data_IF_809128042224
#
_entry.id   IF_809128042224
#
_cell.length_a   1.000
_cell.length_b   1.000
_cell.length_c   1.000
_cell.angle_alpha   90.00
_cell.angle_beta   90.00
_cell.angle_gamma   90.00
#
_symmetry.space_group_name_H-M   'P 1'
#
loop_
_entity.id
_entity.type
_entity.pdbx_description
1 polymer ?
#
# COMPACT_ATOMS: atom_id res chain seq x y z
N UNK A 1 12.26 32.67 -13.97
CA UNK A 1 11.22 32.36 -12.99
C UNK A 1 10.21 31.72 -12.93
N UNK A 2 9.51 30.62 -13.24
CA UNK A 2 8.15 30.17 -13.20
C UNK A 2 7.86 29.41 -12.02
N UNK A 3 7.44 29.82 -11.22
CA UNK A 3 6.61 29.69 -9.58
C UNK A 3 5.34 28.70 -10.14
N UNK A 4 5.89 27.11 -9.77
CA UNK A 4 4.55 26.34 -9.91
C UNK A 4 4.13 26.47 -8.95
N UNK A 5 2.87 27.15 -8.99
CA UNK A 5 1.69 26.84 -8.37
C UNK A 5 0.82 25.75 -8.13
N UNK A 6 1.55 24.93 -7.46
CA UNK A 6 0.75 23.45 -6.90
C UNK A 6 -0.79 23.98 -5.92
N UNK A 7 -1.77 23.65 -7.07
CA UNK A 7 -3.24 23.72 -6.57
C UNK A 7 -3.82 23.09 -5.77
N UNK A 8 -3.73 23.38 -4.35
CA UNK A 8 -4.44 22.56 -3.37
C UNK A 8 -5.99 22.05 -3.76
N UNK A 9 -6.58 21.20 -3.51
CA UNK A 9 -7.86 21.06 -3.85
C UNK A 9 -8.69 20.57 -2.59
N UNK A 10 -9.29 21.62 -1.53
CA UNK A 10 -9.89 21.10 -0.60
C UNK A 10 -11.08 20.58 -0.52
N UNK A 11 -11.74 19.52 -0.91
CA UNK A 11 -12.88 19.37 -0.56
C UNK A 11 -13.10 19.14 1.13
N UNK A 12 -14.21 20.12 1.06
CA UNK A 12 -14.83 19.86 2.75
C UNK A 12 -16.11 19.49 2.50
N UNK A 13 -16.13 17.85 2.68
CA UNK A 13 -17.25 17.28 3.11
C UNK A 13 -17.58 16.88 4.50
N UNK A 14 -18.08 17.07 5.05
CA UNK A 14 -18.76 16.56 6.44
C UNK A 14 -18.34 15.14 6.87
N UNK A 15 -17.43 14.47 6.25
CA UNK A 15 -16.84 13.11 6.76
C UNK A 15 -15.13 13.40 6.30
N UNK A 16 -14.33 13.63 7.23
CA UNK A 16 -12.96 13.49 7.45
C UNK A 16 -12.28 14.72 6.05
N UNK A 17 -10.82 15.47 6.35
CA UNK A 17 -10.27 15.99 5.31
C UNK A 17 -9.96 15.12 3.93
N UNK A 18 -10.22 14.96 3.04
CA UNK A 18 -9.96 13.81 2.16
C UNK A 18 -8.84 14.76 1.45
N UNK A 19 -7.43 14.21 1.13
CA UNK A 19 -5.80 14.67 0.78
C UNK A 19 -5.64 13.85 -0.25
N UNK A 20 -6.23 14.38 -1.27
CA UNK A 20 -5.01 13.68 -2.86
C UNK A 20 -4.36 15.00 -3.10
N UNK A 21 -3.28 13.99 -4.50
CA UNK A 21 -2.50 14.83 -5.00
C UNK A 21 -2.24 14.65 -6.27
N UNK A 22 -2.20 15.35 -7.16
CA UNK A 22 -1.99 15.26 -8.66
C UNK A 22 -0.08 15.08 -8.60
N UNK A 23 0.41 13.98 -9.04
CA UNK A 23 1.60 13.67 -9.15
C UNK A 23 2.15 13.68 -10.14
N UNK A 24 1.76 13.82 -11.47
CA UNK A 24 2.45 13.50 -12.80
C UNK A 24 1.68 13.88 -14.00
N UNK A 25 1.88 14.00 -15.03
CA UNK A 25 1.23 14.09 -16.22
C UNK A 25 2.19 13.76 -17.49
N UNK A 26 1.78 12.76 -18.38
CA UNK A 26 2.79 13.16 -19.56
C UNK A 26 2.59 11.83 -20.36
N UNK A 27 2.73 11.40 -21.69
CA UNK A 27 1.92 10.64 -23.03
C UNK A 27 0.11 10.33 -23.15
N UNK A 28 -0.33 11.48 -22.56
CA UNK A 28 -2.03 11.33 -22.37
C UNK A 28 -2.19 10.76 -20.83
N UNK A 29 -1.37 10.15 -20.63
CA UNK A 29 -2.09 9.68 -18.70
C UNK A 29 -1.54 10.90 -17.77
N UNK A 30 -2.36 10.74 -16.46
CA UNK A 30 -2.03 11.29 -15.47
C UNK A 30 -2.22 11.01 -14.43
N UNK A 31 -1.26 10.61 -13.15
CA UNK A 31 -1.40 10.03 -11.90
C UNK A 31 -1.79 10.84 -10.60
N UNK A 32 -2.88 10.56 -10.38
CA UNK A 32 -3.66 11.21 -8.84
C UNK A 32 -3.40 10.25 -7.71
N UNK A 33 -2.91 11.02 -6.37
CA UNK A 33 -2.73 9.83 -5.47
C UNK A 33 -4.21 10.23 -4.54
N UNK A 34 -4.63 9.42 -4.10
CA UNK A 34 -5.50 9.03 -2.65
C UNK A 34 -4.69 8.81 -1.39
N UNK A 35 -4.88 9.69 -0.27
CA UNK A 35 -3.96 9.27 0.81
C UNK A 35 -5.27 8.73 1.76
N UNK A 36 -5.02 7.47 2.12
CA UNK A 36 -6.45 7.45 3.66
C UNK A 36 -5.38 7.63 5.00
N UNK A 37 -6.18 8.49 5.64
CA UNK A 37 -5.68 8.97 6.96
C UNK A 37 -5.16 7.07 7.56
N UNK A 38 -4.14 7.01 8.70
CA UNK A 38 -4.69 6.56 9.63
C UNK A 38 -5.84 6.15 10.26
N UNK A 39 -6.09 4.66 10.21
CA UNK A 39 -7.03 4.20 11.20
C UNK A 39 -6.65 3.81 12.73
N UNK A 40 -7.71 3.97 13.29
CA UNK A 40 -7.58 3.37 14.49
C UNK A 40 -7.40 1.74 14.55
N UNK A 41 -6.92 1.44 15.37
CA UNK A 41 -7.54 -0.19 15.78
C UNK A 41 -7.28 -0.74 17.05
N UNK A 42 -7.86 -2.05 17.44
CA UNK A 42 -7.99 -2.41 18.47
C UNK A 42 -6.97 -3.37 18.42
N UNK A 43 -5.95 -3.93 19.70
CA UNK A 43 -4.80 -4.67 19.41
C UNK A 43 -4.29 -4.69 20.86
N UNK A 44 -4.30 -5.97 21.27
CA UNK A 44 -3.89 -6.78 22.75
C UNK A 44 -4.61 -5.89 23.92
N UNK A 45 -6.23 -5.72 23.70
CA UNK A 45 -7.41 -4.77 24.67
C UNK A 45 -6.73 -2.95 24.83
N UNK A 46 -6.04 -2.40 23.71
CA UNK A 46 -5.15 -0.74 23.63
C UNK A 46 -6.11 -0.14 22.31
N UNK A 47 -6.86 0.66 22.23
CA UNK A 47 -7.25 1.36 21.25
C UNK A 47 -6.36 2.57 21.13
N UNK A 48 -5.13 2.88 21.75
CA UNK A 48 -4.60 3.85 21.33
C UNK A 48 -3.47 3.63 20.21
N UNK A 49 -3.43 2.54 19.33
CA UNK A 49 -2.73 2.40 18.32
C UNK A 49 -3.58 2.41 16.95
N UNK A 50 -2.54 3.39 15.78
CA UNK A 50 -3.15 3.07 14.68
C UNK A 50 -2.62 2.28 13.44
N UNK A 51 -3.21 1.84 12.50
CA UNK A 51 -2.81 1.36 11.56
C UNK A 51 -1.99 2.49 10.59
N UNK A 52 -1.40 2.21 9.54
CA UNK A 52 -0.17 2.79 8.69
C UNK A 52 -1.38 4.04 7.78
N UNK A 53 -0.89 5.14 7.65
CA UNK A 53 -1.83 5.71 6.56
C UNK A 53 -1.68 5.31 5.29
N UNK A 54 -2.64 4.91 3.82
CA UNK A 54 -2.06 4.60 2.76
C UNK A 54 -2.41 5.16 2.04
N UNK A 55 -1.86 5.14 0.83
CA UNK A 55 -2.05 5.82 -0.53
C UNK A 55 -2.53 4.79 -1.61
N UNK A 56 -3.51 5.54 -2.28
CA UNK A 56 -3.60 4.62 -3.59
C UNK A 56 -4.08 5.46 -4.93
N UNK A 57 -3.33 4.71 -5.73
CA UNK A 57 -2.89 5.41 -6.41
C UNK A 57 -3.90 4.95 -8.04
N UNK A 58 -4.49 5.96 -8.98
CA UNK A 58 -5.43 6.41 -9.81
C UNK A 58 -4.37 7.04 -10.71
N UNK A 59 -4.25 6.15 -12.14
CA UNK A 59 -3.56 6.06 -13.60
C UNK A 59 -4.94 6.69 -14.06
N UNK A 60 -5.06 7.55 -14.76
CA UNK A 60 -5.52 7.75 -16.18
C UNK A 60 -5.70 8.36 -17.10
N UNK A 61 -6.02 8.02 -18.31
CA UNK A 61 -5.81 8.21 -19.40
C UNK A 61 -7.15 9.39 -20.18
N UNK A 62 -7.90 9.55 -21.20
CA UNK A 62 -8.76 9.83 -22.27
C UNK A 62 -9.88 9.79 -21.55
N UNK A 63 -10.35 8.42 -21.33
CA UNK A 63 -11.57 7.75 -21.30
C UNK A 63 -11.41 6.62 -20.12
N UNK A 64 -10.58 6.29 -19.95
CA UNK A 64 -9.79 4.85 -19.18
C UNK A 64 -9.20 5.27 -18.06
N UNK A 65 -9.32 4.33 -16.48
CA UNK A 65 -8.69 4.32 -15.79
C UNK A 65 -7.88 2.97 -15.00
N UNK A 66 -7.40 3.00 -14.11
CA UNK A 66 -6.47 2.29 -13.50
C UNK A 66 -6.76 2.50 -12.11
N UNK A 67 -6.81 1.62 -11.33
CA UNK A 67 -7.09 1.89 -9.67
C UNK A 67 -5.59 0.73 -9.31
N UNK A 68 -4.21 1.29 -8.60
CA UNK A 68 -4.11 0.31 -7.69
C UNK A 68 -4.34 0.22 -6.05
N UNK A 69 -4.09 -1.12 -5.84
CA UNK A 69 -4.72 -1.16 -4.93
C UNK A 69 -6.73 -0.73 -3.61
N UNK A 70 -7.17 -1.59 -2.56
CA UNK A 70 -7.94 -0.49 -2.31
C UNK A 70 -8.10 -1.08 -1.03
N UNK A 71 -8.63 0.47 -0.01
CA UNK A 71 -7.96 -0.36 1.83
C UNK A 71 -8.64 -0.88 2.20
N UNK A 72 -8.98 -1.29 3.52
CA UNK A 72 -9.20 -2.45 4.37
C UNK A 72 -10.54 -2.57 4.71
N UNK A 73 -10.99 -0.90 4.90
CA UNK A 73 -12.69 -1.46 5.96
C UNK A 73 -13.24 -0.30 4.95
N UNK A 74 -14.97 -1.29 5.21
CA UNK A 74 -15.88 -0.28 4.09
C UNK A 74 -16.35 0.99 4.13
N UNK A 75 -16.21 1.67 4.91
CA UNK A 75 -15.97 3.17 5.21
C UNK A 75 -14.74 3.66 4.55
N UNK A 76 -13.48 3.11 4.44
CA UNK A 76 -12.50 3.96 3.43
C UNK A 76 -12.45 3.51 1.98
N UNK A 77 -13.39 2.18 1.88
CA UNK A 77 -13.73 1.95 0.76
C UNK A 77 -14.48 2.72 -0.54
N UNK A 78 -15.85 3.06 0.24
CA UNK A 78 -16.67 3.69 -0.06
C UNK A 78 -16.02 5.31 -0.01
N UNK A 79 -15.29 6.10 0.57
CA UNK A 79 -14.44 6.97 0.66
C UNK A 79 -13.72 7.18 -0.65
N UNK A 80 -12.86 6.44 -0.60
CA UNK A 80 -11.86 6.17 -1.95
C UNK A 80 -12.85 5.86 -3.18
N UNK A 81 -14.06 5.19 -3.46
CA UNK A 81 -14.87 5.11 -4.70
C UNK A 81 -15.40 6.43 -5.08
N UNK A 82 -15.98 7.32 -3.59
CA UNK A 82 -16.35 8.50 -3.81
C UNK A 82 -15.54 9.75 -4.80
N UNK A 83 -13.74 9.71 -4.03
CA UNK A 83 -12.79 10.49 -4.65
C UNK A 83 -12.53 9.74 -6.12
N UNK A 84 -12.53 8.75 -6.61
CA UNK A 84 -12.85 8.17 -7.57
C UNK A 84 -13.55 9.25 -8.78
N UNK A 85 -15.05 8.90 -8.36
CA UNK A 85 -15.91 9.75 -9.09
C UNK A 85 -16.02 11.12 -9.45
N UNK A 86 -14.98 11.84 -8.49
CA UNK A 86 -14.68 13.38 -8.01
C UNK A 86 -13.41 13.80 -9.40
N UNK A 87 -12.62 12.67 -9.18
CA UNK A 87 -11.49 12.77 -9.73
C UNK A 87 -11.52 12.40 -11.07
N UNK A 88 -11.85 11.41 -11.76
CA UNK A 88 -12.32 11.36 -12.91
C UNK A 88 -13.91 11.11 -13.47
N UNK A 89 -14.25 12.51 -13.53
CA UNK A 89 -15.34 12.30 -14.20
C UNK A 89 -16.08 12.13 -15.73
N UNK A 90 -16.57 11.20 -15.81
CA UNK A 90 -17.10 10.80 -16.94
C UNK A 90 -16.25 10.36 -17.90
N UNK A 91 -15.24 9.31 -16.93
CA UNK A 91 -14.18 8.01 -17.65
C UNK A 91 -15.05 7.24 -16.67
N UNK A 92 -14.32 5.66 -17.15
CA UNK A 92 -14.46 3.98 -16.56
C UNK A 92 -13.32 3.72 -15.91
N UNK A 93 -13.56 3.53 -14.62
CA UNK A 93 -12.59 2.36 -13.82
C UNK A 93 -12.54 1.13 -14.51
N UNK A 94 -11.88 0.67 -15.31
CA UNK A 94 -11.46 -0.16 -16.20
C UNK A 94 -11.12 -1.48 -15.28
N UNK A 95 -10.17 -0.89 -14.42
CA UNK A 95 -9.13 -1.79 -13.75
C UNK A 95 -8.81 -1.62 -12.49
N UNK A 96 -8.76 -2.25 -11.71
CA UNK A 96 -8.31 -2.52 -10.41
C UNK A 96 -7.09 -3.29 -10.32
N UNK A 97 -5.44 -3.01 -10.28
CA UNK A 97 -4.72 -3.66 -9.86
C UNK A 97 -4.34 -4.53 -8.68
N UNK A 98 -4.32 -5.37 -8.02
CA UNK A 98 -3.36 -5.34 -6.84
C UNK A 98 -1.98 -5.85 -6.77
N UNK A 99 -1.60 -5.24 -5.65
CA UNK A 99 0.10 -5.10 -6.12
C UNK A 99 0.83 -6.75 -5.45
N UNK A 100 -0.27 -6.88 -4.05
CA UNK A 100 0.56 -7.97 -2.55
C UNK A 100 -0.54 -8.49 -1.98
N UNK A 101 -1.07 -9.52 -0.88
CA UNK A 101 -1.79 -10.25 -0.25
C UNK A 101 -2.47 -9.60 0.76
N UNK A 102 -1.68 -8.88 1.09
CA UNK A 102 -2.25 -7.69 2.54
C UNK A 102 -3.40 -7.29 2.14
N UNK A 103 -4.63 -7.70 3.58
CA UNK A 103 -6.15 -7.39 3.44
C UNK A 103 -6.49 -5.84 3.53
N UNK A 104 -5.74 -4.93 3.52
CA UNK A 104 -5.43 -3.37 3.79
C UNK A 104 -4.91 -2.75 2.13
N UNK A 105 -4.69 -3.88 1.05
CA UNK A 105 -4.51 -3.58 -0.17
C UNK A 105 -6.15 -4.29 -0.93
N UNK A 106 -6.60 -4.80 -0.51
CA UNK A 106 -7.76 -5.38 -1.41
C UNK A 106 -9.04 -5.65 -0.59
N UNK A 107 -9.20 -5.72 0.80
CA UNK A 107 -10.87 -6.12 0.98
C UNK A 107 -12.00 -5.08 1.09
N UNK A 108 -11.83 -3.71 0.39
CA UNK A 108 -12.42 -3.30 0.06
C UNK A 108 -13.32 -3.51 -1.84
N UNK A 109 -12.84 -4.33 -2.48
CA UNK A 109 -12.95 -4.67 -3.61
C UNK A 109 -14.08 -5.16 -3.59
N UNK A 110 -14.90 -5.50 -3.14
CA UNK A 110 -16.36 -5.43 -2.98
C UNK A 110 -17.25 -4.31 -3.28
N UNK A 111 -16.94 -3.53 -2.34
CA UNK A 111 -17.22 -1.84 -2.34
C UNK A 111 -17.14 -1.48 -3.71
N UNK A 112 -15.82 -1.33 -4.43
CA UNK A 112 -15.29 -0.92 -5.31
C UNK A 112 -16.14 -1.37 -6.20
N UNK A 113 -16.21 -2.73 -6.82
CA UNK A 113 -16.64 -3.49 -7.30
C UNK A 113 -18.68 -3.14 -7.68
N UNK A 114 -18.90 -2.54 -6.51
CA UNK A 114 -20.55 -2.30 -6.32
C UNK A 114 -20.40 -0.66 -6.89
N UNK A 115 -19.36 0.06 -7.09
CA UNK A 115 -19.46 1.63 -7.09
C UNK A 115 -19.45 1.58 -8.62
N UNK A 116 -18.47 0.59 -9.41
CA UNK A 116 -17.35 0.34 -10.63
C UNK A 116 -18.13 -0.95 -11.66
N UNK A 117 -19.07 -1.28 -11.67
CA UNK A 117 -19.80 -3.21 -11.98
C UNK A 117 -18.70 -3.26 -12.87
N UNK A 118 -18.40 -2.41 -13.88
CA UNK A 118 -17.04 -2.82 -15.10
C UNK A 118 -15.71 -2.74 -14.98
N UNK A 119 -15.31 -2.36 -13.86
CA UNK A 119 -13.65 -2.42 -13.50
C UNK A 119 -13.70 -4.27 -12.97
N UNK A 120 -12.90 -4.00 -13.60
CA UNK A 120 -12.11 -5.90 -13.90
C UNK A 120 -10.60 -6.06 -12.62
N UNK A 121 -11.22 -6.41 -11.67
CA UNK A 121 -9.58 -6.67 -11.08
C UNK A 121 -8.96 -7.73 -11.34
N UNK A 122 -7.10 -7.71 -11.28
CA UNK A 122 -5.84 -8.23 -12.17
C UNK A 122 -4.80 -8.65 -11.52
N UNK A 123 -4.41 -9.47 -11.15
CA UNK A 123 -3.42 -9.86 -10.45
C UNK A 123 -2.64 -10.39 -10.81
N UNK A 124 -1.16 -10.78 -10.12
CA UNK A 124 -0.14 -12.16 -10.41
C UNK A 124 -0.92 -13.30 -9.84
N UNK A 125 -0.65 -14.64 -9.89
CA UNK A 125 -1.31 -16.20 -9.76
C UNK A 125 -0.85 -15.84 -8.00
N UNK A 126 0.25 -15.73 -8.26
CA UNK A 126 0.71 -15.91 -6.14
C UNK A 126 0.31 -15.08 -5.86
N UNK A 127 0.49 -13.55 -5.92
CA UNK A 127 -0.51 -12.65 -5.03
C UNK A 127 -1.96 -13.24 -4.68
N UNK A 128 -2.74 -14.21 -5.66
CA UNK A 128 -4.36 -13.93 -5.45
C UNK A 128 -4.33 -15.35 -4.84
N UNK A 129 -3.52 -16.02 -4.69
CA UNK A 129 -3.33 -17.18 -3.49
C UNK A 129 -3.56 -16.74 -2.85
N UNK A 130 -2.84 -15.92 -1.84
CA UNK A 130 -1.92 -14.98 -0.89
C UNK A 130 -3.22 -14.37 -0.23
N UNK A 131 -3.98 -13.35 -1.08
CA UNK A 131 -5.17 -12.96 -0.79
C UNK A 131 -5.99 -13.46 -0.58
N UNK A 132 -6.23 -15.11 -0.94
CA UNK A 132 -7.73 -16.21 -0.19
C UNK A 132 -6.79 -16.99 0.62
N UNK A 133 -5.36 -16.64 1.05
CA UNK A 133 -5.08 -16.81 2.76
C UNK A 133 -5.67 -15.92 3.29
N UNK A 134 -6.05 -14.69 3.36
CA UNK A 134 -6.25 -13.66 4.23
C UNK A 134 -8.38 -13.74 4.80
N UNK A 135 -8.31 -14.42 3.97
CA UNK A 135 -9.97 -15.05 3.90
C UNK A 135 -10.08 -16.09 4.80
N UNK A 136 -9.05 -17.06 5.40
CA UNK A 136 -9.03 -18.12 5.93
C UNK A 136 -9.82 -17.85 7.50
N UNK A 137 -10.87 -18.56 7.79
CA UNK A 137 -11.77 -18.31 8.97
C UNK A 137 -11.68 -17.85 9.95
N UNK A 138 -10.19 -18.72 10.70
CA UNK A 138 -9.16 -18.67 11.70
C UNK A 138 -8.60 -17.26 11.53
N UNK A 139 -7.68 -16.95 10.41
CA UNK A 139 -6.82 -15.81 9.97
C UNK A 139 -7.62 -14.10 10.05
N UNK A 140 -8.70 -14.42 9.22
CA UNK A 140 -9.33 -13.29 8.99
C UNK A 140 -9.83 -12.77 10.76
N UNK A 141 -10.29 -13.84 11.26
CA UNK A 141 -10.90 -13.56 12.52
C UNK A 141 -9.85 -13.33 13.52
N UNK A 142 -8.81 -13.60 14.12
CA UNK A 142 -7.71 -13.59 14.31
C UNK A 142 -7.09 -12.33 14.56
N UNK A 143 -6.61 -11.90 12.82
CA UNK A 143 -6.20 -10.38 12.27
C UNK A 143 -6.97 -9.69 11.85
N UNK A 144 -7.68 -9.71 11.02
CA UNK A 144 -8.50 -8.38 10.48
C UNK A 144 -9.41 -7.84 11.26
N UNK A 145 -10.41 -8.85 11.74
CA UNK A 145 -11.53 -8.65 12.55
C UNK A 145 -11.24 -8.41 13.58
N UNK A 146 -10.53 -8.75 14.37
CA UNK A 146 -9.96 -7.91 15.43
C UNK A 146 -9.25 -6.86 16.09
N UNK A 147 -8.63 -6.62 14.71
CA UNK A 147 -7.90 -5.29 14.64
C UNK A 147 -9.18 -4.15 14.16
N UNK A 148 -10.05 -4.68 13.60
CA UNK A 148 -11.23 -4.14 12.72
C UNK A 148 -12.07 -4.19 13.44
N UNK A 149 -13.06 -4.38 14.22
CA UNK A 149 -13.82 -4.86 15.17
C UNK A 149 -15.41 -4.53 14.57
N UNK A 150 -16.58 -5.34 14.69
CA UNK A 150 -17.71 -4.72 14.52
C UNK A 150 -18.08 -4.82 13.04
N UNK A 151 -17.62 -5.68 11.79
CA UNK A 151 -17.81 -5.72 10.80
C UNK A 151 -17.59 -4.89 9.80
N UNK A 152 -16.70 -3.86 10.24
CA UNK A 152 -15.74 -2.96 9.68
C UNK A 152 -14.98 -3.47 8.67
N UNK A 153 -14.46 -4.89 8.32
CA UNK A 153 -13.69 -5.13 7.26
C UNK A 153 -14.70 -6.57 6.47
N UNK A 154 -14.33 -6.39 5.55
CA UNK A 154 -15.81 -7.97 4.33
C UNK A 154 -14.56 -8.74 4.60
N UNK A 155 -15.64 -9.92 4.52
CA UNK A 155 -15.18 -11.45 4.74
C UNK A 155 -15.06 -12.68 3.54
N UNK A 156 -16.11 -11.43 2.25
CA UNK A 156 -15.79 -11.86 1.23
C UNK A 156 -15.73 -11.81 0.02
N UNK A 157 -14.70 -13.38 -0.32
CA UNK A 157 -13.79 -13.17 -2.02
C UNK A 157 -14.66 -12.82 -2.36
N UNK A 158 -13.41 -11.82 -3.49
CA UNK A 158 -14.84 -11.33 -4.94
C UNK A 158 -13.66 -12.14 -6.15
N UNK A 159 -14.06 -12.24 -6.89
CA UNK A 159 -13.19 -13.33 -7.97
C UNK A 159 -12.11 -11.66 -8.94
N UNK A 160 -10.75 -12.56 -8.92
CA UNK A 160 -9.55 -11.04 -10.13
C UNK A 160 -9.36 -12.38 -11.00
N UNK A 161 -9.14 -11.45 -12.14
CA UNK A 161 -8.13 -12.39 -12.98
C UNK A 161 -6.48 -12.13 -13.22
N UNK A 162 -6.72 -13.43 -12.98
CA UNK A 162 -4.90 -13.52 -13.22
C UNK A 162 -3.84 -13.07 -14.39
N UNK A 163 -2.90 -12.24 -14.29
CA UNK A 163 -2.48 -12.15 -15.02
C UNK A 163 -1.73 -12.97 -16.38
N UNK A 164 -1.34 -12.08 -17.51
CA UNK A 164 0.04 -13.22 -17.87
C UNK A 164 1.03 -13.41 -17.58
N UNK A 165 1.55 -14.45 -17.65
CA UNK A 165 2.99 -14.57 -16.89
C UNK A 165 3.85 -13.39 -16.89
N UNK A 166 4.32 -12.73 -17.77
CA UNK A 166 4.59 -11.29 -18.22
C UNK A 166 4.34 -10.45 -17.35
N UNK A 167 3.31 -10.14 -16.81
CA UNK A 167 2.56 -9.04 -15.91
C UNK A 167 1.90 -8.08 -16.27
N UNK A 168 1.89 -8.38 -18.18
CA UNK A 168 1.87 -7.15 -18.61
C UNK A 168 -0.32 -6.41 -19.02
N UNK A 169 -0.19 -5.90 -19.11
CA UNK A 169 -1.42 -5.43 -19.41
C UNK A 169 -1.58 -3.83 -19.47
N UNK A 170 -2.69 -3.01 -20.29
CA UNK A 170 -3.22 -1.74 -21.21
C UNK A 170 -3.96 -0.82 -20.39
N UNK A 171 -3.53 0.41 -20.98
CA UNK A 171 -4.55 1.51 -20.66
C UNK A 171 -4.35 2.40 -21.64
N UNK A 172 -5.44 2.10 -22.59
CA UNK A 172 -5.53 2.98 -23.62
C UNK A 172 -4.38 2.73 -24.86
N UNK A 173 -3.56 1.58 -24.74
CA UNK A 173 -2.60 1.39 -25.52
C UNK A 173 -1.30 1.52 -24.76
N UNK A 174 -1.18 1.94 -23.65
CA UNK A 174 -0.17 2.16 -22.83
C UNK A 174 -0.01 0.76 -21.84
N UNK A 175 1.52 0.37 -21.83
CA UNK A 175 1.97 -0.73 -21.18
C UNK A 175 2.33 -0.51 -19.48
N UNK A 176 1.09 -1.01 -19.24
CA UNK A 176 1.72 -1.42 -17.61
C UNK A 176 1.73 -2.49 -16.99
N UNK A 177 3.11 -2.78 -16.12
CA UNK A 177 3.49 -4.73 -16.12
C UNK A 177 3.39 -4.23 -14.62
N UNK A 178 3.07 -5.46 -14.06
CA UNK A 178 3.47 -6.10 -12.83
C UNK A 178 4.41 -6.60 -13.10
N UNK A 179 5.45 -6.24 -12.05
CA UNK A 179 6.59 -6.75 -11.71
C UNK A 179 7.00 -7.38 -10.52
N UNK A 180 7.37 -8.59 -10.75
CA UNK A 180 7.48 -9.42 -9.38
C UNK A 180 8.90 -9.25 -9.04
N UNK A 181 8.54 -8.86 -7.86
CA UNK A 181 10.12 -8.52 -7.08
C UNK A 181 10.71 -9.68 -5.86
N UNK A 182 9.16 -10.36 -5.15
CA UNK A 182 9.56 -11.56 -4.35
C UNK A 182 9.17 -11.20 -2.91
N UNK A 183 10.48 -11.01 -2.12
CA UNK A 183 9.93 -11.16 -0.81
C UNK A 183 10.21 -9.16 -0.24
N UNK A 184 9.06 -8.85 0.56
CA UNK A 184 8.57 -7.53 0.91
C UNK A 184 8.39 -7.00 2.76
N UNK A 185 7.51 -7.23 2.75
CA UNK A 185 7.03 -6.95 3.97
C UNK A 185 5.98 -8.41 4.11
N UNK A 186 5.95 -8.81 3.40
CA UNK A 186 5.38 -10.22 2.89
C UNK A 186 5.85 -10.70 1.68
N UNK A 187 5.14 -12.36 1.27
CA UNK A 187 6.02 -12.78 0.19
C UNK A 187 5.24 -12.42 -1.15
N UNK A 188 6.24 -12.99 -2.18
CA UNK A 188 4.97 -12.83 -3.47
C UNK A 188 4.95 -11.48 -4.02
N UNK A 189 5.26 -10.55 -3.39
CA UNK A 189 5.00 -9.36 -3.62
C UNK A 189 5.29 -8.76 -4.99
N UNK A 190 4.84 -7.92 -5.83
CA UNK A 190 4.84 -6.98 -6.85
C UNK A 190 4.86 -5.25 -6.62
N UNK A 191 5.35 -4.74 -7.29
CA UNK A 191 5.22 -3.74 -8.34
C UNK A 191 5.07 -3.35 -9.97
N UNK A 192 3.73 -1.82 -9.57
CA UNK A 192 3.20 -1.76 -10.82
C UNK A 192 4.57 -0.68 -11.22
N UNK A 193 4.83 -1.34 -12.90
CA UNK A 193 5.94 -0.42 -13.76
C UNK A 193 4.85 0.72 -14.73
N UNK A 194 4.87 1.50 -14.26
CA UNK A 194 4.70 2.41 -16.07
C UNK A 194 5.37 2.88 -16.89
N UNK A 195 5.98 2.44 -17.83
CA UNK A 195 7.58 3.03 -18.55
C UNK A 195 7.00 4.76 -18.60
N UNK A 196 5.86 4.79 -19.42
CA UNK A 196 5.54 6.06 -20.52
C UNK A 196 4.72 7.06 -19.21
N UNK A 197 5.32 7.15 -18.29
CA UNK A 197 5.13 7.90 -17.04
C UNK A 197 6.52 7.99 -16.33
N UNK A 198 7.38 7.30 -16.29
CA UNK A 198 8.28 6.98 -15.40
C UNK A 198 8.03 6.35 -14.15
N UNK A 199 7.07 5.69 -14.09
CA UNK A 199 6.49 5.61 -12.51
C UNK A 199 7.01 4.18 -12.10
N UNK A 200 6.90 3.71 -11.05
CA UNK A 200 6.66 2.83 -10.23
C UNK A 200 5.46 3.09 -8.71
N UNK A 201 4.96 2.45 -8.55
CA UNK A 201 4.05 2.39 -7.59
C UNK A 201 3.96 0.76 -7.03
N UNK A 202 4.94 1.70 -5.57
CA UNK A 202 5.90 0.13 -5.24
C UNK A 202 4.95 -0.79 -4.60
N UNK A 203 3.77 -0.76 -4.23
CA UNK A 203 3.32 -1.48 -2.77
C UNK A 203 3.65 -1.03 -1.71
N UNK A 204 3.75 -2.52 -0.70
CA UNK A 204 4.62 -2.84 0.42
C UNK A 204 6.23 -3.27 0.46
N UNK A 205 6.56 -2.94 -1.15
CA UNK A 205 7.98 -3.28 -1.31
C UNK A 205 8.66 -1.68 -0.87
N UNK A 206 8.13 -0.69 -1.24
CA UNK A 206 8.47 0.54 -0.87
C UNK A 206 7.15 1.35 0.25
N UNK A 207 8.43 1.84 1.01
CA UNK A 207 7.38 2.88 1.59
C UNK A 207 7.74 4.60 2.19
N UNK A 208 7.35 5.03 2.33
CA UNK A 208 7.20 6.43 2.90
C UNK A 208 7.57 6.70 4.24
N UNK A 209 7.41 7.79 4.93
CA UNK A 209 6.94 7.93 6.22
C UNK A 209 6.46 6.99 7.18
N UNK A 210 6.51 5.90 6.62
CA UNK A 210 5.46 4.91 7.62
C UNK A 210 6.61 3.73 8.87
N UNK A 211 6.20 3.26 9.61
CA UNK A 211 6.48 2.35 10.12
C UNK A 211 6.65 0.66 8.59
N UNK A 212 7.63 0.40 8.59
CA UNK A 212 7.83 -1.25 8.36
C UNK A 212 7.10 -2.22 8.97
N UNK A 213 6.34 -3.25 8.37
CA UNK A 213 5.82 -4.50 8.58
C UNK A 213 6.79 -5.77 9.03
N UNK A 214 7.35 -6.09 9.81
CA UNK A 214 8.66 -6.66 10.33
C UNK A 214 8.27 -8.37 10.63
N UNK A 215 6.35 -8.51 10.81
CA UNK A 215 5.83 -9.30 11.35
C UNK A 215 5.97 -10.62 10.98
N UNK A 216 6.03 -10.67 9.71
CA UNK A 216 5.95 -11.61 8.49
C UNK A 216 7.51 -11.41 8.25
N UNK A 217 8.18 -10.45 8.54
CA UNK A 217 9.96 -10.69 8.51
C UNK A 217 10.91 -10.97 9.56
N UNK A 218 10.22 -12.29 10.12
CA UNK A 218 11.10 -12.39 11.07
C UNK A 218 12.45 -12.80 11.59
N UNK A 219 12.75 -13.50 10.08
CA UNK A 219 14.22 -13.82 9.71
C UNK A 219 15.01 -12.54 9.28
N UNK A 220 16.72 -12.91 9.65
CA UNK A 220 17.27 -12.04 8.59
C UNK A 220 17.23 -12.00 7.09
N UNK A 221 17.33 -13.73 6.88
CA UNK A 221 17.22 -13.71 5.26
C UNK A 221 15.94 -12.80 4.55
N UNK A 222 14.81 -13.00 5.32
CA UNK A 222 13.89 -12.54 4.23
C UNK A 222 14.03 -11.23 4.14
N UNK A 223 14.61 -10.47 5.30
CA UNK A 223 15.39 -8.90 5.22
C UNK A 223 15.91 -8.78 4.11
N UNK A 224 16.94 -9.73 3.54
CA UNK A 224 18.39 -9.74 2.84
C UNK A 224 17.12 -9.96 1.67
N UNK A 225 16.38 -10.67 1.63
CA UNK A 225 14.65 -10.26 -0.04
C UNK A 225 14.51 -9.53 0.08
N UNK A 226 14.15 -9.11 0.74
CA UNK A 226 13.03 -7.31 0.69
C UNK A 226 14.51 -6.34 0.30
N UNK A 227 15.75 -6.42 0.66
CA UNK A 227 16.83 -5.47 0.17
C UNK A 227 16.99 -5.98 -1.58
N UNK A 228 17.12 -7.25 -2.18
CA UNK A 228 17.16 -7.45 -3.42
C UNK A 228 15.60 -7.00 -3.96
N UNK A 229 14.43 -7.14 -3.49
CA UNK A 229 13.17 -6.64 -3.81
C UNK A 229 13.13 -5.23 -4.15
N UNK A 230 13.95 -4.68 -3.18
CA UNK A 230 14.54 -2.85 -3.20
C UNK A 230 15.36 -2.95 -4.48
N UNK A 231 16.31 -3.56 -4.94
CA UNK A 231 17.26 -3.61 -5.69
C UNK A 231 16.56 -3.87 -7.24
N UNK A 232 15.48 -4.90 -7.35
CA UNK A 232 14.67 -4.87 -8.41
C UNK A 232 14.16 -3.68 -8.67
N UNK A 233 13.17 -3.08 -7.48
CA UNK A 233 12.53 -2.12 -7.89
C UNK A 233 13.18 -0.89 -8.39
N UNK A 234 14.57 -0.98 -7.79
CA UNK A 234 15.61 0.48 -8.41
C UNK A 234 15.97 0.54 -9.91
N UNK A 235 16.18 -1.13 -9.84
CA UNK A 235 16.73 -1.20 -11.69
C UNK A 235 15.87 -0.44 -12.99
N UNK A 236 14.51 -0.71 -12.05
CA UNK A 236 13.19 -0.07 -13.56
C UNK A 236 13.85 1.77 -13.38
N UNK A 237 14.55 2.16 -12.93
CA UNK A 237 14.78 3.71 -13.41
C UNK A 237 13.63 4.46 -12.96
N UNK A 238 12.74 4.14 -12.64
CA UNK A 238 11.67 5.66 -12.43
C UNK A 238 12.29 6.41 -11.27
N UNK A 239 11.47 7.68 -12.25
CA UNK A 239 11.58 9.42 -11.48
C UNK A 239 10.61 9.39 -10.57
N UNK A 240 9.37 8.56 -10.73
CA UNK A 240 8.30 8.74 -9.75
C UNK A 240 8.04 7.50 -9.09
N UNK A 241 7.76 7.35 -8.28
CA UNK A 241 7.92 6.32 -6.65
C UNK A 241 6.67 6.92 -6.06
N UNK A 242 5.39 6.07 -5.83
CA UNK A 242 4.76 6.08 -5.12
C UNK A 242 5.28 5.02 -4.36
N UNK A 243 5.02 5.21 -2.83
CA UNK A 243 4.61 4.23 -1.48
C UNK A 243 3.47 4.08 -1.35
N UNK A 244 2.83 3.00 -0.90
CA UNK A 244 1.83 2.72 -0.36
C UNK A 244 1.48 3.08 1.02
N UNK A 245 2.38 2.70 2.26
CA UNK A 245 2.18 2.97 2.99
C UNK A 245 3.15 4.88 3.46
N UNK A 246 2.64 5.90 3.35
CA UNK A 246 3.37 6.68 3.49
C UNK A 246 2.46 8.00 3.91
N UNK A 247 3.30 9.16 4.41
CA UNK A 247 2.34 10.68 4.72
C UNK A 247 2.06 11.85 3.34
N UNK A 248 1.23 12.41 3.90
CA UNK A 248 0.40 13.55 2.71
C UNK A 248 1.97 14.23 1.84
N UNK A 249 2.72 14.30 2.82
CA UNK A 249 3.80 15.39 2.45
C UNK A 249 5.12 14.79 2.14
N UNK A 250 4.81 12.99 2.57
CA UNK A 250 6.25 12.82 1.93
C UNK A 250 6.99 12.54 0.12
N UNK A 251 5.90 13.45 -0.77
CA UNK A 251 6.08 13.51 -2.11
C UNK A 251 6.83 11.71 -2.69
N UNK A 252 7.43 12.32 -4.44
CA UNK A 252 7.03 10.63 -4.67
C UNK A 252 8.31 10.75 -5.39
N UNK A 253 9.32 10.68 -4.69
CA UNK A 253 11.14 10.66 -5.04
C UNK A 253 11.29 9.08 -5.38
N UNK A 254 12.08 8.44 -6.07
CA UNK A 254 13.26 7.36 -5.57
C UNK A 254 13.68 7.26 -4.81
N UNK A 255 13.97 8.10 -3.94
CA UNK A 255 14.60 8.17 -2.61
C UNK A 255 14.13 7.46 -1.35
N UNK A 256 12.86 7.34 -1.49
CA UNK A 256 12.14 6.25 -0.71
C UNK A 256 12.70 4.74 -0.49
N UNK A 257 13.30 4.27 -2.49
CA UNK A 257 13.85 3.14 -2.54
C UNK A 257 14.76 2.57 -0.96
N UNK A 258 15.80 4.27 -1.16
CA UNK A 258 16.35 4.08 -0.02
C UNK A 258 16.61 4.37 1.42
N UNK A 259 15.79 5.08 1.66
CA UNK A 259 14.78 5.09 2.80
C UNK A 259 14.26 4.00 3.23
N UNK A 260 13.91 3.38 2.57
CA UNK A 260 13.18 1.92 2.54
C UNK A 260 14.35 1.01 3.65
N UNK A 261 15.26 0.63 2.57
CA UNK A 261 16.54 0.24 2.67
C UNK A 261 17.07 0.34 4.02
N UNK A 262 17.55 1.77 4.46
CA UNK A 262 18.27 2.30 5.74
C UNK A 262 17.44 2.21 6.65
N UNK A 263 16.34 2.00 6.53
CA UNK A 263 14.82 1.31 7.84
C UNK A 263 14.80 0.01 8.07
N UNK A 264 15.41 -0.73 6.90
CA UNK A 264 15.77 -2.57 7.60
C UNK A 264 16.75 -1.97 7.70
N UNK A 265 18.02 -2.05 7.18
CA UNK A 265 19.34 -1.70 8.00
C UNK A 265 19.51 -1.28 9.25
N UNK A 266 18.94 0.05 10.10
CA UNK A 266 18.96 0.38 11.31
C UNK A 266 17.76 -0.76 12.14
N UNK A 267 16.92 -0.91 11.65
CA UNK A 267 15.98 -2.51 12.35
C UNK A 267 17.08 -3.36 12.49
N UNK A 268 17.44 -3.83 11.73
CA UNK A 268 18.48 -5.33 12.46
C UNK A 268 19.93 -4.90 13.01
N UNK A 269 20.59 -3.60 13.15
CA UNK A 269 21.21 -3.51 14.02
C UNK A 269 20.52 -3.27 15.49
N UNK A 270 19.56 -2.86 15.56
CA UNK A 270 18.85 -2.38 17.13
C UNK A 270 18.12 -3.44 17.32
N UNK A 271 17.37 -4.83 16.57
CA UNK A 271 17.05 -5.89 17.08
C UNK A 271 18.06 -6.36 17.83
N UNK A 272 19.57 -6.87 16.93
CA UNK A 272 20.55 -7.52 17.67
C UNK A 272 20.72 -6.81 18.78
N UNK A 273 20.48 -5.74 18.95
CA UNK A 273 21.33 -4.70 20.80
C UNK A 273 20.12 -4.90 21.75
N UNK A 274 19.10 -4.69 21.38
CA UNK A 274 17.78 -4.97 22.14
C UNK A 274 17.01 -6.60 22.69
N UNK A 275 17.10 -5.94 23.90
CA UNK A 275 16.87 -7.43 24.94
C UNK A 275 15.42 -7.75 25.65
N UNK A 276 14.41 -6.44 24.55
CA UNK A 276 13.15 -7.10 24.84
C UNK A 276 12.60 -6.07 23.71
N UNK A 277 10.96 -6.65 23.24
CA UNK A 277 10.30 -6.38 22.33
C UNK A 277 10.27 -4.32 22.70
N UNK A 278 9.64 -3.64 24.01
CA UNK A 278 9.93 -2.88 24.86
C UNK A 278 10.64 -1.99 24.06
N UNK A 279 12.25 -2.44 24.45
CA UNK A 279 13.18 -1.56 24.24
C UNK A 279 13.27 -1.32 22.23
N UNK A 280 13.27 -2.20 22.13
CA UNK A 280 13.31 -2.45 20.20
C UNK A 280 12.41 -1.37 19.45
N UNK A 281 10.81 -1.35 20.13
CA UNK A 281 9.86 -0.28 19.76
C UNK A 281 10.58 0.99 20.02
N UNK A 282 10.72 1.57 21.77
CA UNK A 282 11.46 2.57 21.92
C UNK A 282 12.41 3.22 21.50
N UNK A 283 13.88 2.12 20.80
CA UNK A 283 14.95 2.71 20.31
C UNK A 283 14.52 2.80 18.10
N UNK A 284 13.50 2.01 17.94
CA UNK A 284 13.31 2.35 16.43
C UNK A 284 12.28 4.14 16.60
N UNK A 285 11.29 4.18 17.40
CA UNK A 285 11.28 5.39 17.56
C UNK A 285 11.94 6.74 17.62
N UNK A 286 13.00 6.43 18.17
CA UNK A 286 14.18 7.14 18.49
C UNK A 286 14.96 7.55 17.16
N UNK A 287 14.86 6.31 16.83
CA UNK A 287 15.74 6.55 15.45
C UNK A 287 14.82 7.08 14.23
N UNK A 288 13.59 7.19 14.11
CA UNK A 288 12.90 7.30 13.11
C UNK A 288 11.49 8.20 13.67
N UNK A 289 11.76 9.17 14.47
CA UNK A 289 10.45 9.75 15.40
C UNK A 289 9.59 10.55 14.58
N UNK A 290 9.47 10.64 13.16
CA UNK A 290 8.36 11.38 12.32
C UNK A 290 7.42 9.75 11.47
N UNK A 291 8.68 8.83 11.70
CA UNK A 291 7.36 7.69 11.01
C UNK A 291 6.06 7.26 11.87
N UNK A 292 4.95 6.76 11.14
CA UNK A 292 3.57 6.75 11.65
C UNK A 292 3.20 5.11 11.75
N UNK A 293 2.34 4.79 12.04
CA UNK A 293 1.87 3.84 12.29
C UNK A 293 2.31 2.69 13.52
N UNK A 294 1.99 3.40 14.81
CA UNK A 294 2.41 2.84 16.15
C UNK A 294 1.94 1.56 16.51
N UNK A 295 1.06 0.88 15.82
CA UNK A 295 0.54 -0.81 15.67
C UNK A 295 1.51 -1.57 14.64
N UNK A 296 1.87 -1.20 13.79
CA UNK A 296 3.03 -1.60 12.75
C UNK A 296 4.29 -1.98 13.34
N UNK A 297 4.64 -0.84 14.32
CA UNK A 297 5.66 -0.76 14.99
C UNK A 297 5.49 -1.58 16.03
N UNK A 298 4.47 -1.61 17.18
CA UNK A 298 4.15 -2.76 17.78
C UNK A 298 4.66 -4.00 17.40
N UNK A 299 3.49 -4.46 16.67
CA UNK A 299 3.34 -5.45 16.08
C UNK A 299 4.73 -6.58 15.66
N UNK A 300 5.39 -5.08 14.52
CA UNK A 300 6.60 -5.42 14.24
C UNK A 300 7.96 -5.84 15.46
N UNK A 301 7.86 -4.90 16.36
CA UNK A 301 8.92 -5.70 17.32
C UNK A 301 8.50 -6.35 18.29
N UNK A 302 7.47 -7.48 18.89
CA UNK A 302 6.93 -7.94 19.57
C UNK A 302 7.07 -9.44 18.66
N UNK A 303 7.17 -10.00 17.41
CA UNK A 303 7.53 -10.90 16.56
C UNK A 303 8.38 -11.72 17.11
N UNK A 304 9.62 -10.62 17.07
CA UNK A 304 11.41 -11.35 16.98
C UNK A 304 11.07 -12.06 18.65
N UNK A 305 10.72 -11.75 19.66
CA UNK A 305 10.40 -12.21 21.21
C UNK A 305 8.82 -13.22 21.28
N UNK A 306 8.20 -13.60 20.23
CA UNK A 306 7.05 -14.35 20.47
C UNK A 306 6.09 -13.65 21.42
N UNK A 307 6.08 -12.37 21.46
CA UNK A 307 4.88 -11.97 22.11
C UNK A 307 3.94 -10.79 21.23
N UNK A 308 3.64 -11.18 20.23
CA UNK A 308 2.59 -10.67 18.86
C UNK A 308 1.60 -11.61 18.84
N UNK A 309 0.19 -11.19 18.99
CA UNK A 309 -1.49 -12.15 18.79
C UNK A 309 -1.22 -13.33 19.44
#
# INVERSE_FOLDING_TARGET
MMKSVFGWMLLASTCGVVFSEFVTKKNGLQVDVYHQPAAGVVYQNSTDLSFSPTAFTLIHGKHDAVLVDSPATIAQGKALAQWISQTIPGKQLKTVYITHGHGDHFFTGPIIQQSYPGAQFVVKKDVYDHMLQQYEPTFFKAVWASLFPGGQVTDTPFPAKVLPKNGTFYLEGHVLQAVEVGQSDTYNTTVLHVPDLDLVVGGDVIYGHCHQLFAEDASHELRQQWLDSLDKAAALNAKVVVPSHMQVHDGYQPSHINETKRYIHVWEQLRASSSSWQELEANMKNAFPLRTGNFILRWSSQAPFNAAF
#
